data_IF_039468742817
#
_entry.id   IF_039468742817
#
_cell.length_a   1.000
_cell.length_b   1.000
_cell.length_c   1.000
_cell.angle_alpha   90.00
_cell.angle_beta   90.00
_cell.angle_gamma   90.00
#
_symmetry.space_group_name_H-M   'P 1'
#
loop_
_entity.id
_entity.type
_entity.pdbx_description
1 polymer ?
#
# COMPACT_ATOMS: atom_id res chain seq x y z
N UNK A 1 1.72 38.66 4.02
CA UNK A 1 1.50 40.38 3.70
C UNK A 1 0.08 40.66 4.25
N UNK A 2 -0.50 41.63 4.85
CA UNK A 2 -1.71 42.38 5.11
C UNK A 2 -2.29 41.54 4.14
N UNK A 3 -2.46 41.94 3.17
CA UNK A 3 -3.41 41.14 1.99
C UNK A 3 -3.72 39.93 1.83
N UNK A 4 -3.18 38.98 2.48
CA UNK A 4 -3.17 37.59 2.63
C UNK A 4 -3.99 37.47 3.78
N UNK A 5 -3.37 38.02 4.56
CA UNK A 5 -4.06 38.03 6.46
C UNK A 5 -5.66 38.36 5.99
N UNK A 6 -5.82 39.34 5.44
CA UNK A 6 -7.12 40.42 5.31
C UNK A 6 -8.22 39.21 4.36
N UNK A 7 -7.27 38.04 3.08
CA UNK A 7 -8.32 37.24 2.82
C UNK A 7 -8.89 35.86 3.75
N UNK A 8 -7.91 35.90 4.31
CA UNK A 8 -8.08 34.52 5.38
C UNK A 8 -8.96 35.37 6.47
N UNK A 9 -9.38 36.18 7.10
CA UNK A 9 -10.08 36.53 7.91
C UNK A 9 -11.31 36.72 7.16
N UNK A 10 -11.34 37.07 5.92
CA UNK A 10 -12.75 37.18 4.83
C UNK A 10 -13.30 35.83 4.88
N UNK A 11 -12.62 34.80 4.70
CA UNK A 11 -12.53 33.15 4.23
C UNK A 11 -13.35 32.53 5.18
N UNK A 12 -12.62 32.89 6.91
CA UNK A 12 -13.21 32.29 7.63
C UNK A 12 -14.20 32.82 8.08
N UNK A 13 -14.75 34.11 7.85
CA UNK A 13 -15.92 35.29 8.51
C UNK A 13 -16.91 34.47 7.64
N UNK A 14 -16.72 34.19 6.36
CA UNK A 14 -17.88 33.78 5.20
C UNK A 14 -18.05 32.48 5.37
N UNK A 15 -17.81 31.76 6.68
CA UNK A 15 -17.51 30.31 6.29
C UNK A 15 -17.33 29.57 5.07
N UNK A 16 -16.50 30.11 4.18
CA UNK A 16 -16.40 29.54 3.07
C UNK A 16 -15.71 28.13 2.73
N UNK A 17 -15.39 27.53 4.29
CA UNK A 17 -14.99 25.93 4.54
C UNK A 17 -16.62 25.42 4.64
N UNK A 18 -17.47 25.41 4.33
CA UNK A 18 -18.60 24.72 4.36
C UNK A 18 -18.62 23.39 4.06
N UNK A 19 -18.74 22.37 5.49
CA UNK A 19 -18.36 21.09 5.42
C UNK A 19 -20.14 20.41 4.50
N UNK A 20 -18.97 20.29 3.19
CA UNK A 20 -19.96 19.47 2.14
C UNK A 20 -20.25 18.32 2.51
N UNK A 21 -21.15 17.36 1.87
CA UNK A 21 -20.75 15.48 2.29
C UNK A 21 -19.53 15.65 2.32
N UNK A 22 -18.87 16.02 1.45
CA UNK A 22 -16.77 15.10 1.56
C UNK A 22 -15.57 15.03 2.53
N UNK A 23 -17.20 16.80 3.48
CA UNK A 23 -15.48 17.25 4.42
C UNK A 23 -14.59 17.76 4.00
N UNK A 24 -14.12 19.22 5.08
CA UNK A 24 -13.27 19.94 4.14
C UNK A 24 -11.92 19.33 4.80
N UNK A 25 -11.05 19.64 3.86
CA UNK A 25 -9.48 19.04 3.32
C UNK A 25 -8.81 20.25 4.02
N UNK A 26 -8.04 20.34 5.15
CA UNK A 26 -7.34 21.11 5.99
C UNK A 26 -6.14 21.94 4.29
N UNK A 27 -5.54 20.70 3.43
CA UNK A 27 -4.61 21.16 2.69
C UNK A 27 -5.24 21.92 1.49
N UNK A 28 -6.49 21.60 0.99
CA UNK A 28 -6.77 23.25 0.33
C UNK A 28 -6.70 24.72 1.00
N UNK A 29 -7.07 24.81 2.21
CA UNK A 29 -6.83 25.79 2.97
C UNK A 29 -5.45 26.00 3.32
N UNK A 30 -4.99 25.39 3.25
CA UNK A 30 -3.43 25.56 2.95
C UNK A 30 -2.84 26.03 1.91
N UNK A 31 -3.17 25.55 1.12
CA UNK A 31 -2.86 25.44 -0.64
C UNK A 31 -3.50 27.09 -1.53
N UNK A 32 -4.49 27.21 -0.86
CA UNK A 32 -4.96 28.75 -0.82
C UNK A 32 -4.61 29.82 -0.50
N UNK A 33 -4.13 30.20 1.06
CA UNK A 33 -4.29 30.80 1.69
C UNK A 33 -2.59 31.22 2.53
N UNK A 34 -2.34 29.93 2.64
CA UNK A 34 -0.63 30.13 3.21
C UNK A 34 0.06 30.42 2.19
N UNK A 35 1.18 31.21 2.35
CA UNK A 35 2.38 31.58 1.39
C UNK A 35 3.25 30.61 1.46
N UNK A 36 4.46 30.61 -0.02
CA UNK A 36 5.10 29.85 -0.24
C UNK A 36 6.29 30.18 1.28
N UNK A 37 6.73 28.96 1.57
CA UNK A 37 7.79 29.30 2.54
C UNK A 37 7.19 29.60 3.94
N UNK A 38 6.06 29.39 4.42
CA UNK A 38 5.42 29.88 6.17
C UNK A 38 5.60 29.00 6.94
N UNK A 39 6.30 27.56 6.63
CA UNK A 39 7.01 26.57 7.34
C UNK A 39 8.45 26.12 6.97
N UNK A 40 9.36 26.59 8.38
CA UNK A 40 10.82 26.01 7.42
C UNK A 40 10.95 24.71 7.30
N UNK A 41 10.32 23.68 8.05
CA UNK A 41 10.64 22.18 8.04
C UNK A 41 9.13 21.76 8.06
N UNK A 42 8.97 20.71 6.93
CA UNK A 42 8.12 19.72 6.97
C UNK A 42 8.92 18.32 6.92
N UNK A 43 8.34 17.62 8.32
CA UNK A 43 8.55 15.80 8.20
C UNK A 43 7.97 15.15 8.23
N UNK A 44 7.84 14.10 7.44
CA UNK A 44 6.95 13.27 6.84
C UNK A 44 7.36 12.19 7.28
N UNK A 45 6.64 12.11 8.30
CA UNK A 45 6.72 9.86 8.43
C UNK A 45 5.96 9.46 8.11
N UNK A 46 6.66 8.18 7.77
CA UNK A 46 6.38 7.28 6.92
C UNK A 46 6.10 7.35 5.55
N UNK A 47 6.86 8.35 5.33
CA UNK A 47 6.90 9.05 3.52
C UNK A 47 6.61 8.13 2.76
N UNK A 48 6.85 6.83 2.59
CA UNK A 48 5.96 5.70 1.93
C UNK A 48 5.03 5.82 1.32
N UNK A 49 4.07 5.71 2.51
CA UNK A 49 2.73 6.34 1.92
C UNK A 49 2.26 6.91 1.08
N UNK A 50 3.11 7.97 0.61
CA UNK A 50 2.75 9.19 -0.01
C UNK A 50 3.48 8.86 -1.42
N UNK A 51 4.18 7.87 -1.89
CA UNK A 51 4.68 7.20 -3.13
C UNK A 51 3.47 7.45 -4.38
N UNK A 52 2.09 7.05 -3.88
CA UNK A 52 1.08 7.27 -5.15
C UNK A 52 1.11 8.68 -5.88
N UNK A 53 1.06 8.91 -6.56
CA UNK A 53 0.67 10.25 -7.62
C UNK A 53 -0.44 10.52 -7.38
N UNK A 54 -1.36 9.61 -7.69
CA UNK A 54 -3.23 10.44 -7.69
C UNK A 54 -3.54 9.95 -6.47
N UNK A 55 -2.96 9.51 -5.37
CA UNK A 55 -3.67 9.91 -3.78
C UNK A 55 -4.18 10.81 -3.01
N UNK A 56 -5.06 11.08 -2.33
CA UNK A 56 -4.91 12.03 -2.07
C UNK A 56 -3.92 12.83 -0.71
N UNK A 57 -3.50 11.30 -0.03
CA UNK A 57 -2.67 12.20 1.22
C UNK A 57 -1.30 12.30 0.18
N UNK A 58 -0.51 11.69 -0.98
CA UNK A 58 0.43 12.35 -1.85
C UNK A 58 0.01 13.67 -2.15
N UNK A 59 -1.34 13.86 -3.13
CA UNK A 59 -1.60 15.41 -2.91
C UNK A 59 -1.27 16.37 -2.18
N UNK A 60 -1.59 15.87 -0.49
CA UNK A 60 -1.89 16.76 0.63
C UNK A 60 -0.52 17.03 1.13
N UNK A 61 0.77 16.00 1.22
CA UNK A 61 1.96 16.13 1.06
C UNK A 61 2.83 17.08 0.40
N UNK A 62 2.11 16.90 -1.33
CA UNK A 62 3.18 17.62 -2.01
C UNK A 62 2.31 19.49 -2.07
N UNK A 63 1.18 19.24 -1.81
CA UNK A 63 0.72 20.69 -0.87
C UNK A 63 1.71 21.29 0.12
N UNK A 64 1.84 20.43 1.28
CA UNK A 64 2.53 21.12 2.31
C UNK A 64 4.14 20.96 2.32
N UNK A 65 4.31 20.38 1.34
CA UNK A 65 6.03 20.49 0.97
C UNK A 65 6.27 21.71 0.06
N UNK A 66 5.20 22.14 -0.80
CA UNK A 66 5.57 23.36 -1.38
C UNK A 66 5.46 24.71 -0.68
N UNK A 67 4.51 24.56 0.60
CA UNK A 67 4.66 25.63 1.81
C UNK A 67 6.03 25.73 2.23
N UNK A 68 6.57 24.37 2.36
CA UNK A 68 7.76 23.99 3.56
C UNK A 68 9.22 24.59 2.89
N UNK A 69 9.85 25.04 3.39
CA UNK A 69 11.55 26.07 2.25
C UNK A 69 12.61 24.47 2.66
N UNK A 70 12.05 23.55 3.42
CA UNK A 70 12.94 22.30 3.59
C UNK A 70 12.27 21.20 3.66
N UNK A 71 12.06 19.86 3.09
CA UNK A 71 11.43 18.97 3.71
C UNK A 71 12.41 17.69 3.98
N UNK A 72 12.18 17.22 5.22
CA UNK A 72 12.47 16.09 5.44
C UNK A 72 11.24 14.64 5.47
N UNK A 73 11.89 13.33 4.75
CA UNK A 73 11.19 12.41 4.51
C UNK A 73 12.03 11.00 5.45
N UNK A 74 11.02 10.59 6.36
CA UNK A 74 11.54 9.62 7.23
C UNK A 74 10.44 8.80 6.36
N UNK A 75 11.64 7.12 6.76
CA UNK A 75 10.84 6.07 6.30
C UNK A 75 12.00 4.95 6.52
N UNK A 76 11.04 3.31 6.97
CA UNK A 76 11.78 2.52 6.99
C UNK A 76 11.78 2.00 5.76
N UNK A 77 10.95 2.31 4.58
CA UNK A 77 11.05 0.81 3.47
C UNK A 77 11.24 2.38 2.44
N UNK A 78 11.86 2.84 1.87
CA UNK A 78 12.08 3.97 0.49
C UNK A 78 11.23 3.34 -0.45
N UNK A 79 11.71 2.30 -0.67
CA UNK A 79 10.77 1.88 -1.99
C UNK A 79 9.99 0.30 -2.01
N UNK A 80 9.31 0.25 -2.25
CA UNK A 80 8.12 -0.48 -2.54
C UNK A 80 8.23 -1.58 -3.22
N UNK A 81 9.57 -1.34 -4.07
CA UNK A 81 9.69 -2.46 -5.39
C UNK A 81 10.08 -1.41 -6.73
N UNK A 82 9.21 -0.75 -7.13
CA UNK A 82 9.32 0.14 -8.43
C UNK A 82 10.30 1.11 -8.32
N UNK A 83 10.30 2.00 -9.87
CA UNK A 83 11.22 3.22 -9.47
C UNK A 83 10.29 4.08 -9.47
N UNK A 84 9.30 3.95 -9.78
CA UNK A 84 8.37 5.34 -9.94
C UNK A 84 7.59 5.25 -8.87
N UNK A 85 7.52 4.81 -7.59
CA UNK A 85 7.44 5.12 -5.78
C UNK A 85 8.51 5.76 -5.79
N UNK A 86 9.43 6.30 -5.83
CA UNK A 86 10.56 6.96 -5.28
C UNK A 86 10.18 8.25 -6.37
N UNK A 87 9.72 8.34 -7.59
CA UNK A 87 9.38 9.09 -8.45
C UNK A 87 8.64 10.39 -7.36
N UNK A 88 7.68 10.22 -7.28
CA UNK A 88 7.06 11.55 -6.75
C UNK A 88 6.94 11.27 -5.21
N UNK A 89 7.80 10.74 -4.49
CA UNK A 89 8.32 11.44 -3.18
C UNK A 89 9.68 12.23 -3.85
N UNK A 90 10.66 12.17 -4.65
CA UNK A 90 11.39 13.03 -5.22
C UNK A 90 10.76 14.08 -5.56
N UNK A 91 9.84 14.03 -6.59
CA UNK A 91 9.12 15.25 -6.91
C UNK A 91 8.67 16.03 -5.70
N UNK A 92 8.39 15.68 -5.26
CA UNK A 92 7.56 15.93 -3.57
C UNK A 92 8.45 17.32 -2.88
N UNK A 93 9.40 16.71 -3.06
CA UNK A 93 10.51 16.94 -1.73
C UNK A 93 11.46 17.68 -2.31
N UNK A 94 12.02 17.38 -3.63
CA UNK A 94 12.87 18.06 -4.46
C UNK A 94 11.94 18.13 -5.50
N UNK A 95 11.27 19.42 -6.05
CA UNK A 95 10.66 19.28 -7.50
C UNK A 95 11.92 20.27 -8.46
N UNK A 96 12.67 20.97 -7.98
CA UNK A 96 13.80 22.24 -8.58
C UNK A 96 14.30 21.20 -9.22
N UNK A 97 15.39 20.21 -8.32
CA UNK A 97 15.85 19.30 -9.00
C UNK A 97 15.04 18.13 -9.93
N UNK A 98 14.20 17.61 -9.41
CA UNK A 98 13.68 16.94 -10.60
C UNK A 98 13.22 17.66 -11.97
N UNK A 99 13.02 18.76 -11.79
CA UNK A 99 12.64 19.65 -13.33
C UNK A 99 13.89 19.95 -13.73
N UNK A 100 15.15 20.12 -13.22
CA UNK A 100 16.51 20.48 -13.88
C UNK A 100 16.76 19.17 -14.62
N UNK A 101 16.73 18.34 -13.91
CA UNK A 101 17.11 16.45 -14.08
C UNK A 101 15.92 16.37 -15.38
N UNK A 102 15.49 17.02 -16.21
CA UNK A 102 14.53 16.78 -17.29
C UNK A 102 12.84 16.56 -17.35
N UNK A 103 12.55 16.34 -15.84
CA UNK A 103 11.27 15.64 -15.26
C UNK A 103 10.33 15.98 -15.11
N UNK A 104 9.46 17.17 -15.85
CA UNK A 104 8.51 18.18 -16.07
C UNK A 104 7.11 17.64 -16.35
N UNK A 105 6.17 18.36 -15.31
CA UNK A 105 4.85 18.14 -16.12
C UNK A 105 4.28 18.39 -17.02
N UNK A 106 3.20 17.93 -17.90
CA UNK A 106 2.87 18.50 -18.88
C UNK A 106 2.30 19.87 -18.65
N UNK A 107 1.98 20.53 -19.42
CA UNK A 107 1.05 21.76 -19.92
C UNK A 107 0.05 21.92 -19.13
N UNK A 108 -0.80 20.43 -19.47
CA UNK A 108 -1.98 20.29 -17.66
C UNK A 108 -1.68 19.91 -16.96
N UNK A 109 -0.26 19.89 -16.62
CA UNK A 109 0.04 19.23 -14.96
C UNK A 109 0.16 18.03 -14.94
N UNK A 110 0.04 17.14 -15.65
CA UNK A 110 0.20 15.75 -15.74
C UNK A 110 1.98 15.18 -15.30
N UNK A 111 1.80 14.49 -14.50
CA UNK A 111 3.20 14.00 -14.06
C UNK A 111 3.65 12.76 -14.95
N UNK A 112 2.32 12.06 -15.24
CA UNK A 112 2.62 11.07 -16.61
C UNK A 112 4.00 10.49 -17.02
N UNK A 113 3.91 11.40 -17.84
CA UNK A 113 4.89 11.22 -18.84
C UNK A 113 6.63 11.21 -17.94
N UNK A 114 6.22 12.05 -16.88
CA UNK A 114 7.87 12.31 -16.40
C UNK A 114 8.10 11.36 -15.90
N UNK A 115 6.94 10.67 -15.09
CA UNK A 115 7.34 9.45 -13.95
C UNK A 115 7.87 8.17 -15.03
N UNK A 116 6.87 8.18 -16.56
CA UNK A 116 7.19 7.02 -17.05
C UNK A 116 8.81 7.11 -17.89
N UNK A 117 9.40 8.38 -17.82
CA UNK A 117 11.01 8.62 -18.51
C UNK A 117 12.06 8.75 -17.35
N UNK A 118 11.39 9.06 -15.70
CA UNK A 118 12.42 8.28 -14.85
C UNK A 118 12.06 6.82 -14.73
N UNK A 119 11.35 6.16 -14.98
CA UNK A 119 11.59 4.70 -15.05
C UNK A 119 12.29 4.16 -16.04
N UNK A 120 11.91 4.34 -17.47
CA UNK A 120 12.87 4.17 -18.52
C UNK A 120 14.52 4.75 -18.19
N UNK A 121 14.92 5.80 -17.07
CA UNK A 121 15.82 5.99 -17.12
C UNK A 121 16.71 5.23 -15.74
N UNK A 122 15.45 5.22 -14.73
CA UNK A 122 15.99 4.27 -13.59
C UNK A 122 15.58 3.17 -12.98
N UNK A 123 14.12 3.06 -13.56
CA UNK A 123 13.16 1.86 -13.23
C UNK A 123 14.14 0.71 -14.45
N UNK A 124 13.07 -0.66 -13.84
CA UNK A 124 13.11 -1.58 -14.75
C UNK A 124 11.96 -1.83 -15.62
N UNK A 125 12.19 -1.97 -16.82
CA UNK A 125 11.08 -2.59 -17.69
C UNK A 125 11.19 -3.57 -18.13
N UNK A 126 10.41 -4.34 -18.58
CA UNK A 126 9.72 -5.74 -19.57
C UNK A 126 9.07 -5.57 -20.25
N UNK A 127 9.74 -5.77 -21.64
CA UNK A 127 8.87 -6.16 -22.90
C UNK A 127 8.27 -7.57 -22.74
N UNK A 128 6.97 -7.96 -22.87
CA UNK A 128 6.24 -8.54 -23.00
C UNK A 128 5.96 -9.14 -24.41
N UNK A 129 5.82 -9.81 -24.97
CA UNK A 129 6.06 -10.23 -26.62
C UNK A 129 5.02 -11.29 -26.51
N UNK A 130 3.61 -11.02 -27.16
CA UNK A 130 2.62 -11.85 -27.53
C UNK A 130 2.38 -12.17 -28.74
N UNK A 131 2.16 -13.17 -29.05
CA UNK A 131 1.83 -13.85 -30.40
C UNK A 131 0.50 -13.95 -30.32
N UNK A 132 -0.19 -13.22 -31.36
CA UNK A 132 -1.83 -13.49 -31.50
C UNK A 132 -2.36 -14.91 -31.88
N UNK A 133 -2.06 -15.79 -31.13
CA UNK A 133 -2.93 -17.21 -31.75
C UNK A 133 -4.55 -17.03 -32.22
N UNK A 134 -5.00 -16.06 -32.38
CA UNK A 134 -6.34 -16.18 -33.16
C UNK A 134 -6.20 -16.93 -34.56
N UNK A 135 -7.54 -17.66 -34.92
CA UNK A 135 -7.81 -18.32 -35.79
C UNK A 135 -8.19 -17.42 -37.37
N UNK A 136 -7.61 -16.16 -37.17
CA UNK A 136 -8.30 -15.16 -38.09
C UNK A 136 -6.70 -15.18 -39.27
N UNK A 137 -6.99 -15.50 -40.87
CA UNK A 137 -6.65 -15.50 -41.49
C UNK A 137 -4.88 -15.45 -41.78
N UNK A 138 -3.66 -16.46 -42.00
CA UNK A 138 -2.55 -16.12 -42.27
C UNK A 138 -2.17 -15.01 -43.29
N UNK A 139 -2.30 -13.89 -43.07
CA UNK A 139 -1.67 -12.68 -43.89
C UNK A 139 -0.22 -12.75 -44.48
N UNK A 140 -0.25 -12.42 -45.56
CA UNK A 140 1.37 -12.40 -46.42
C UNK A 140 2.57 -12.01 -45.79
N UNK A 141 1.99 -11.25 -44.63
CA UNK A 141 2.97 -10.46 -43.57
C UNK A 141 3.60 -11.32 -42.39
N UNK A 142 2.81 -12.74 -42.36
CA UNK A 142 3.13 -13.53 -40.78
C UNK A 142 2.97 -12.92 -39.51
N UNK A 143 2.76 -13.46 -38.74
CA UNK A 143 2.56 -13.37 -37.07
C UNK A 143 2.65 -12.15 -37.16
N UNK A 144 1.36 -11.32 -36.31
CA UNK A 144 1.40 -10.18 -35.86
C UNK A 144 1.96 -10.67 -34.40
N UNK A 145 3.43 -10.10 -33.89
CA UNK A 145 3.97 -9.77 -32.69
C UNK A 145 3.14 -8.53 -31.95
N UNK A 146 2.78 -8.23 -31.24
CA UNK A 146 2.49 -7.07 -30.15
C UNK A 146 3.42 -7.50 -29.10
N UNK A 147 4.01 -6.06 -28.75
CA UNK A 147 5.13 -5.56 -27.66
C UNK A 147 3.76 -4.97 -26.48
N UNK A 148 4.55 -5.45 -25.54
CA UNK A 148 3.75 -4.38 -24.33
C UNK A 148 4.94 -4.29 -23.31
N UNK A 149 5.30 -3.17 -23.61
CA UNK A 149 6.26 -2.43 -21.97
C UNK A 149 5.69 -2.71 -20.76
N UNK A 150 5.73 -3.25 -20.03
CA UNK A 150 5.77 -3.15 -18.36
C UNK A 150 6.75 -2.89 -17.24
N UNK A 151 6.02 -2.30 -16.15
CA UNK A 151 7.18 -2.01 -15.02
C UNK A 151 7.32 -3.83 -14.43
N UNK A 152 8.56 -3.41 -14.27
CA UNK A 152 9.15 -4.69 -13.59
C UNK A 152 9.70 -4.28 -11.96
N UNK A 153 9.72 -4.73 -10.69
CA UNK A 153 10.86 -4.37 -9.74
C UNK A 153 12.09 -3.99 -10.03
N UNK A 154 12.61 -2.91 -9.63
CA UNK A 154 14.36 -2.51 -9.62
C UNK A 154 14.27 -1.07 -9.33
N UNK A 155 15.30 -1.11 -9.28
CA UNK A 155 16.11 0.79 -9.44
C UNK A 155 17.31 0.74 -9.84
N UNK A 156 17.59 1.36 -10.86
CA UNK A 156 18.92 1.03 -11.82
C UNK A 156 20.20 2.05 -10.73
N UNK A 157 21.50 1.17 -10.59
CA UNK A 157 22.94 1.82 -9.70
C UNK A 157 23.05 3.37 -10.39
N UNK A 158 22.24 3.79 -11.34
CA UNK A 158 22.36 5.27 -12.21
C UNK A 158 21.75 6.17 -11.15
N UNK A 159 20.62 5.20 -10.98
CA UNK A 159 19.45 6.02 -10.02
C UNK A 159 20.16 5.98 -8.87
N UNK A 160 20.24 4.95 -8.18
CA UNK A 160 20.91 5.08 -6.35
C UNK A 160 21.77 6.32 -6.81
N UNK A 161 22.50 6.27 -7.17
CA UNK A 161 23.41 6.95 -7.34
C UNK A 161 23.35 8.41 -7.06
N UNK A 162 22.62 8.88 -8.37
CA UNK A 162 21.75 10.33 -8.73
C UNK A 162 20.69 11.19 -7.65
N UNK A 163 19.81 10.04 -7.81
CA UNK A 163 18.63 10.30 -6.81
C UNK A 163 18.54 10.06 -5.69
N UNK A 164 19.42 8.91 -5.21
CA UNK A 164 19.24 8.75 -3.42
C UNK A 164 20.53 8.63 -2.88
N UNK A 165 21.70 8.41 -2.78
CA UNK A 165 22.87 8.48 -1.99
C UNK A 165 22.78 9.95 -1.99
N UNK A 166 22.88 11.01 -2.68
CA UNK A 166 23.17 12.56 -2.23
C UNK A 166 22.21 13.44 -1.46
N UNK A 167 21.07 12.70 -1.64
CA UNK A 167 19.58 13.26 -0.29
C UNK A 167 19.58 12.35 0.49
N UNK A 168 20.11 11.13 1.23
CA UNK A 168 19.51 10.50 1.96
C UNK A 168 20.53 9.55 3.01
N UNK A 169 20.26 9.83 4.24
CA UNK A 169 21.05 8.93 5.28
C UNK A 169 20.17 7.72 5.85
N UNK A 170 20.79 7.08 5.40
CA UNK A 170 20.67 5.20 5.56
C UNK A 170 20.72 4.91 7.18
N UNK A 171 20.36 5.00 8.41
CA UNK A 171 20.20 5.01 9.87
C UNK A 171 19.72 3.30 10.18
N UNK A 172 20.97 2.63 10.61
CA UNK A 172 20.26 1.08 11.41
C UNK A 172 20.22 1.13 12.47
N UNK A 173 19.14 0.48 13.35
CA UNK A 173 19.73 0.51 14.67
C UNK A 173 20.87 0.39 15.60
N UNK A 174 21.62 -0.30 14.85
CA UNK A 174 23.21 -0.47 15.39
C UNK A 174 23.90 0.62 15.42
N UNK A 175 23.52 1.94 14.24
CA UNK A 175 24.18 3.10 14.50
C UNK A 175 23.62 4.01 15.40
N UNK A 176 22.88 3.89 16.00
CA UNK A 176 22.22 4.76 16.86
C UNK A 176 22.66 4.38 18.37
N UNK A 177 23.73 3.50 18.59
CA UNK A 177 24.32 3.28 19.73
C UNK A 177 23.31 2.46 21.09
N UNK A 178 23.79 1.11 21.29
CA UNK A 178 23.47 0.90 22.84
C UNK A 178 22.68 0.45 22.72
N UNK A 179 22.18 -0.65 24.06
CA UNK A 179 20.69 -0.87 24.04
C UNK A 179 19.53 -0.24 24.09
N UNK A 180 19.14 0.77 22.83
CA UNK A 180 18.01 1.30 22.58
C UNK A 180 16.24 0.58 22.39
N UNK A 181 17.24 -1.46 22.25
CA UNK A 181 15.60 -1.46 21.88
C UNK A 181 16.08 -2.70 23.12
N UNK A 182 14.98 -3.57 24.09
CA UNK A 182 15.25 -4.27 24.69
C UNK A 182 15.42 -5.88 23.76
N UNK A 183 15.99 -7.15 25.05
CA UNK A 183 16.15 -8.48 23.69
C UNK A 183 14.91 -8.52 23.39
N UNK A 184 15.27 -8.92 22.24
CA UNK A 184 14.20 -9.34 21.30
C UNK A 184 14.06 -10.83 20.89
N UNK A 185 12.88 -11.78 21.40
CA UNK A 185 13.09 -13.01 21.19
C UNK A 185 11.50 -13.13 20.20
N UNK A 186 11.71 -14.56 19.21
CA UNK A 186 10.27 -14.74 18.67
C UNK A 186 10.20 -15.83 18.97
N UNK A 187 8.68 -16.05 19.45
CA UNK A 187 8.58 -17.48 19.35
C UNK A 187 7.08 -17.72 18.64
N UNK A 188 7.02 -18.88 17.88
CA UNK A 188 5.90 -19.63 17.66
C UNK A 188 4.84 -20.72 17.71
N UNK A 189 3.63 -20.00 18.30
CA UNK A 189 3.17 -20.89 18.80
C UNK A 189 2.30 -21.19 18.01
N UNK A 190 2.22 -22.77 17.67
CA UNK A 190 0.89 -23.56 16.79
C UNK A 190 -0.14 -23.69 18.29
N UNK A 191 -1.50 -23.62 16.88
CA UNK A 191 -2.59 -23.95 18.14
C UNK A 191 -3.43 -24.84 16.97
N UNK A 192 -3.97 -25.74 17.55
CA UNK A 192 -4.60 -26.96 17.14
C UNK A 192 -5.89 -26.93 17.12
N UNK A 193 -6.92 -26.61 15.77
CA UNK A 193 -8.18 -26.50 15.86
C UNK A 193 -8.23 -27.53 16.59
N UNK A 194 -9.88 -27.24 17.33
CA UNK A 194 -10.69 -28.51 17.49
C UNK A 194 -11.40 -29.59 16.91
N UNK A 195 -11.91 -30.28 17.03
CA UNK A 195 -12.42 -31.82 16.00
C UNK A 195 -13.36 -31.27 14.94
N UNK A 196 -14.34 -30.22 15.09
CA UNK A 196 -15.35 -29.80 13.96
C UNK A 196 -14.81 -28.27 13.36
N UNK A 197 -14.00 -27.71 14.24
CA UNK A 197 -13.30 -26.64 13.07
C UNK A 197 -12.40 -27.42 11.95
N UNK A 198 -11.73 -27.79 12.66
CA UNK A 198 -10.65 -28.81 11.43
C UNK A 198 -11.46 -29.66 10.24
N UNK A 199 -12.38 -30.69 10.38
CA UNK A 199 -13.61 -30.80 9.80
C UNK A 199 -13.90 -30.36 8.61
N UNK A 200 -14.12 -28.67 9.29
CA UNK A 200 -15.20 -27.75 8.57
C UNK A 200 -13.92 -26.36 7.90
N UNK A 201 -13.27 -26.70 8.26
CA UNK A 201 -11.90 -25.96 7.34
C UNK A 201 -11.28 -26.99 6.88
N UNK A 202 -10.92 -27.97 6.11
CA UNK A 202 -10.87 -29.46 5.68
C UNK A 202 -11.41 -28.86 4.27
N UNK A 203 -13.01 -29.35 4.54
CA UNK A 203 -14.10 -29.34 3.28
C UNK A 203 -13.94 -28.01 2.83
N UNK A 204 -13.97 -26.75 3.35
CA UNK A 204 -13.61 -25.62 2.85
C UNK A 204 -12.71 -25.34 1.95
N UNK A 205 -11.43 -26.01 2.85
CA UNK A 205 -10.24 -25.29 1.50
C UNK A 205 -10.25 -26.68 0.66
N UNK A 206 -10.82 -27.81 0.46
CA UNK A 206 -11.09 -29.04 -0.53
C UNK A 206 -11.62 -27.99 -1.49
N UNK A 207 -12.87 -27.64 -1.02
CA UNK A 207 -13.51 -27.06 -2.27
C UNK A 207 -12.94 -26.04 -2.95
N UNK A 208 -12.50 -24.88 -2.20
CA UNK A 208 -12.09 -23.48 -3.07
C UNK A 208 -10.71 -24.01 -3.65
N UNK A 209 -9.82 -25.08 -3.33
CA UNK A 209 -9.16 -25.08 -3.52
C UNK A 209 -9.39 -26.06 -5.17
N UNK A 210 -10.24 -26.71 -5.35
CA UNK A 210 -11.09 -27.40 -6.38
C UNK A 210 -11.11 -26.42 -7.48
N UNK A 211 -11.58 -25.08 -7.56
CA UNK A 211 -12.53 -24.24 -7.85
C UNK A 211 -11.39 -23.61 -8.60
N UNK A 212 -10.57 -23.13 -7.65
CA UNK A 212 -8.82 -22.66 -8.10
C UNK A 212 -7.96 -23.31 -9.13
N UNK A 213 -8.15 -24.59 -8.88
CA UNK A 213 -7.37 -25.31 -9.74
C UNK A 213 -7.81 -25.45 -11.24
N UNK A 214 -9.04 -25.37 -11.27
CA UNK A 214 -10.49 -25.27 -12.52
C UNK A 214 -9.63 -23.96 -13.61
N UNK A 215 -9.92 -22.73 -11.97
CA UNK A 215 -9.67 -21.65 -12.68
C UNK A 215 -8.24 -21.55 -13.31
N UNK A 216 -7.38 -22.05 -12.69
CA UNK A 216 -5.74 -21.87 -12.71
C UNK A 216 -5.52 -22.83 -14.22
N UNK A 217 -6.46 -24.01 -15.02
CA UNK A 217 -6.09 -24.72 -15.75
C UNK A 217 -6.71 -23.34 -16.99
N UNK A 218 -7.72 -22.68 -16.85
CA UNK A 218 -8.00 -21.72 -18.05
C UNK A 218 -7.14 -20.44 -17.63
N UNK A 219 -6.48 -20.18 -17.23
CA UNK A 219 -5.08 -19.17 -17.03
C UNK A 219 -6.61 -17.99 -16.07
N UNK A 220 -7.02 -18.62 -15.49
CA UNK A 220 -8.05 -17.26 -14.90
C UNK A 220 -7.46 -17.60 -13.57
N UNK A 221 -6.99 -15.97 -13.03
CA UNK A 221 -6.15 -15.97 -11.06
C UNK A 221 -6.69 -15.17 -11.09
N UNK A 222 -8.00 -15.06 -11.14
CA UNK A 222 -9.92 -14.13 -10.51
C UNK A 222 -9.48 -15.01 -9.09
N UNK A 223 -9.92 -16.30 -8.67
CA UNK A 223 -9.94 -17.08 -7.43
C UNK A 223 -8.83 -16.76 -6.68
N UNK A 224 -7.47 -16.28 -7.39
CA UNK A 224 -6.74 -16.50 -6.16
C UNK A 224 -6.41 -15.58 -4.81
N UNK A 225 -6.92 -14.94 -4.89
CA UNK A 225 -6.43 -13.82 -3.79
C UNK A 225 -7.93 -14.02 -3.13
N UNK A 226 -9.02 -14.23 -3.37
CA UNK A 226 -10.23 -14.44 -2.62
C UNK A 226 -10.19 -15.97 -1.89
N UNK A 227 -9.89 -16.86 -2.59
CA UNK A 227 -9.39 -18.22 -2.32
C UNK A 227 -7.91 -17.59 -0.52
N UNK A 228 -6.85 -17.07 -1.25
CA UNK A 228 -5.84 -17.32 0.02
C UNK A 228 -6.57 -16.19 1.10
N UNK A 229 -7.32 -15.43 1.10
CA UNK A 229 -8.37 -14.78 1.77
C UNK A 229 -8.94 -14.97 2.92
N UNK A 230 -9.95 -16.19 2.08
CA UNK A 230 -10.70 -16.73 3.04
C UNK A 230 -10.32 -17.90 3.65
N UNK A 231 -9.09 -18.74 3.43
CA UNK A 231 -8.39 -19.88 4.31
C UNK A 231 -7.25 -19.14 5.02
N UNK A 232 -6.89 -18.04 5.15
CA UNK A 232 -6.22 -17.19 6.15
C UNK A 232 -7.44 -16.52 7.10
N UNK A 233 -8.30 -15.96 6.95
CA UNK A 233 -9.43 -15.37 7.69
C UNK A 233 -10.17 -16.77 8.68
N UNK A 234 -10.96 -17.17 7.70
CA UNK A 234 -11.38 -18.16 8.26
C UNK A 234 -11.11 -18.13 9.89
N UNK A 235 -10.64 -19.13 9.91
CA UNK A 235 -9.44 -19.43 11.02
C UNK A 235 -10.16 -18.69 12.55
N UNK A 236 -9.87 -17.65 12.38
CA UNK A 236 -10.52 -16.08 13.36
C UNK A 236 -11.90 -15.89 13.52
N UNK A 237 -12.48 -15.89 12.10
CA UNK A 237 -13.95 -15.73 11.78
C UNK A 237 -14.79 -16.64 12.14
N UNK A 238 -14.51 -18.16 12.46
CA UNK A 238 -14.98 -19.37 12.49
C UNK A 238 -16.08 -18.75 13.60
N UNK A 239 -16.71 -18.04 14.36
CA UNK A 239 -17.82 -17.87 14.86
C UNK A 239 -18.89 -17.59 13.80
N UNK A 240 -18.66 -16.53 12.74
CA UNK A 240 -19.93 -16.55 11.69
C UNK A 240 -19.93 -17.49 10.70
N UNK A 241 -21.32 -17.43 9.89
CA UNK A 241 -20.83 -18.56 8.72
C UNK A 241 -20.80 -17.97 7.51
N UNK A 242 -19.93 -18.09 6.91
CA UNK A 242 -19.57 -17.40 5.62
C UNK A 242 -19.84 -18.23 4.30
N UNK A 243 -20.03 -17.06 3.11
CA UNK A 243 -20.73 -17.48 2.04
C UNK A 243 -19.10 -17.02 0.93
N UNK A 244 -18.57 -18.17 0.45
CA UNK A 244 -17.48 -17.35 -0.54
C UNK A 244 -18.38 -17.89 -1.77
N UNK A 245 -18.22 -16.43 -2.38
CA UNK A 245 -18.69 -15.92 -3.65
C UNK A 245 -17.60 -15.87 -4.91
N UNK A 246 -17.74 -16.05 -6.42
CA UNK A 246 -17.16 -15.69 -7.54
C UNK A 246 -17.22 -13.98 -7.48
N UNK A 247 -16.24 -13.65 -7.73
CA UNK A 247 -15.92 -11.78 -7.97
C UNK A 247 -16.82 -11.77 -8.84
N UNK A 248 -16.42 -12.33 -9.97
CA UNK A 248 -16.95 -11.64 -11.70
C UNK A 248 -18.35 -12.55 -11.64
N UNK A 249 -18.93 -13.65 -11.25
CA UNK A 249 -19.83 -14.04 -11.80
C UNK A 249 -21.09 -14.33 -10.87
N UNK A 250 -20.68 -13.80 -9.14
CA UNK A 250 -21.50 -13.68 -8.18
C UNK A 250 -21.92 -15.03 -7.45
N UNK A 251 -21.80 -16.41 -8.62
CA UNK A 251 -22.17 -18.09 -7.97
C UNK A 251 -21.62 -18.16 -6.28
N UNK A 252 -21.87 -19.02 -5.87
CA UNK A 252 -21.28 -19.44 -5.13
C UNK A 252 -20.32 -20.24 -4.36
N UNK A 253 -19.74 -20.75 -4.33
CA UNK A 253 -18.39 -21.07 -4.71
C UNK A 253 -18.28 -22.46 -3.02
N UNK A 254 -18.65 -22.00 -2.09
CA UNK A 254 -18.66 -22.08 -1.03
C UNK A 254 -19.91 -22.05 -0.08
N UNK A 255 -19.64 -22.97 1.40
CA UNK A 255 -20.64 -22.09 1.84
C UNK A 255 -20.17 -23.18 3.51
N UNK A 256 -19.83 -22.40 4.34
CA UNK A 256 -19.47 -23.18 6.15
C UNK A 256 -20.31 -22.19 6.65
N UNK A 257 -21.22 -23.46 7.93
CA UNK A 257 -21.66 -22.67 8.82
C UNK A 257 -20.83 -22.14 10.02
N UNK A 258 -21.50 -21.04 10.92
CA UNK A 258 -20.75 -21.00 12.29
C UNK A 258 -19.89 -22.45 12.54
N UNK A 259 -18.77 -22.32 13.43
CA UNK A 259 -18.62 -23.38 14.38
C UNK A 259 -18.74 -23.23 16.11
N UNK A 260 -18.53 -22.02 16.11
CA UNK A 260 -18.79 -21.49 17.35
C UNK A 260 -19.82 -20.18 17.25
N UNK A 261 -20.23 -19.94 18.55
CA UNK A 261 -20.97 -18.94 18.66
C UNK A 261 -20.28 -17.85 19.41
N UNK A 262 -21.37 -16.21 19.21
CA UNK A 262 -20.47 -15.46 19.21
C UNK A 262 -19.67 -15.09 20.98
N UNK A 263 -20.13 -16.17 21.76
CA UNK A 263 -19.77 -15.91 23.08
C UNK A 263 -18.77 -17.09 23.66
N UNK A 264 -18.26 -18.29 22.45
CA UNK A 264 -17.17 -19.42 22.46
C UNK A 264 -15.86 -18.67 22.02
N UNK A 265 -15.40 -18.94 23.39
CA UNK A 265 -13.59 -18.79 22.86
C UNK A 265 -13.45 -20.06 22.14
N UNK A 266 -13.24 -19.64 20.66
CA UNK A 266 -12.03 -20.50 20.36
C UNK A 266 -10.57 -20.85 21.02
N UNK A 267 -10.23 -21.77 19.92
CA UNK A 267 -9.05 -22.24 20.64
C UNK A 267 -7.77 -21.53 20.33
N UNK A 268 -7.27 -20.57 19.51
CA UNK A 268 -6.56 -19.80 18.96
C UNK A 268 -6.72 -18.02 19.93
N UNK A 269 -8.18 -17.80 20.10
CA UNK A 269 -8.15 -16.97 21.35
C UNK A 269 -8.24 -17.24 23.01
N UNK A 270 -8.50 -18.60 22.81
CA UNK A 270 -7.76 -19.34 24.22
C UNK A 270 -6.66 -18.85 24.51
N UNK A 271 -5.58 -19.32 24.12
CA UNK A 271 -4.41 -18.99 23.85
C UNK A 271 -3.84 -18.27 23.89
N UNK A 272 -4.19 -16.79 23.25
CA UNK A 272 -4.01 -15.58 23.21
C UNK A 272 -4.49 -14.71 25.11
N UNK A 273 -5.45 -15.67 25.32
CA UNK A 273 -6.12 -15.26 26.90
C UNK A 273 -4.77 -15.87 27.92
N UNK A 274 -4.47 -17.54 27.62
CA UNK A 274 -3.08 -17.67 28.69
C UNK A 274 -2.04 -17.22 28.58
N UNK A 275 -1.39 -16.49 27.10
CA UNK A 275 -0.56 -15.50 27.16
C UNK A 275 -0.61 -14.34 27.91
N UNK A 276 -1.45 -13.75 27.60
CA UNK A 276 -1.70 -12.64 28.24
C UNK A 276 -1.65 -12.65 30.03
N UNK A 277 -2.49 -13.69 30.29
CA UNK A 277 -2.02 -14.17 31.96
C UNK A 277 -0.97 -14.37 32.22
N UNK A 278 -0.20 -15.09 31.58
CA UNK A 278 1.38 -15.58 31.85
C UNK A 278 2.24 -14.36 31.88
N UNK A 279 1.96 -13.39 30.73
CA UNK A 279 2.27 -12.30 30.61
C UNK A 279 2.37 -11.15 31.98
N UNK A 280 0.90 -10.77 32.04
CA UNK A 280 0.32 -10.46 33.37
C UNK A 280 0.99 -10.78 34.36
N UNK A 281 1.32 -11.98 34.65
CA UNK A 281 1.70 -12.78 36.21
C UNK A 281 3.31 -12.34 36.36
N UNK A 282 3.76 -12.34 34.87
CA UNK A 282 4.85 -11.65 35.28
C UNK A 282 5.41 -10.07 35.14
N UNK A 283 3.95 -9.49 35.02
CA UNK A 283 4.73 -7.58 35.42
C UNK A 283 4.51 -7.24 34.06
N UNK A 284 4.78 -8.05 32.95
CA UNK A 284 4.88 -7.60 31.22
C UNK A 284 3.20 -7.03 31.07
N UNK A 285 3.81 -5.96 29.90
CA UNK A 285 2.52 -5.46 29.20
C UNK A 285 2.25 -6.48 27.85
N UNK A 286 1.16 -6.94 27.36
CA UNK A 286 1.10 -7.87 26.03
C UNK A 286 0.38 -6.42 25.13
N UNK A 287 0.66 -6.39 24.26
CA UNK A 287 0.15 -5.99 22.77
C UNK A 287 -0.66 -6.68 22.03
N UNK A 288 -1.77 -7.18 21.55
CA UNK A 288 -2.12 -8.01 20.61
C UNK A 288 -2.33 -7.16 19.32
N UNK A 289 -2.16 -7.71 18.16
CA UNK A 289 -2.38 -7.38 17.08
C UNK A 289 -3.18 -8.45 15.93
N UNK A 290 -4.39 -7.87 15.32
CA UNK A 290 -5.49 -8.76 14.46
C UNK A 290 -5.26 -8.24 13.62
N UNK A 291 -5.61 -9.24 12.49
CA UNK A 291 -5.96 -8.79 10.76
C UNK A 291 -7.35 -9.22 10.13
N UNK A 292 -7.62 -9.69 11.33
CA UNK A 292 -8.98 -10.08 10.64
C UNK A 292 -10.25 -9.80 11.87
N UNK A 293 -10.98 -9.68 11.49
CA UNK A 293 -12.05 -9.01 13.26
C UNK A 293 -13.52 -9.75 12.27
#
# INVERSE_FOLDING_TARGET
SDRQATRMERAMANMEFGFGEGGYQPSEFIKRYLPQGMFDLLIADEAHEYKNGGSAQGQAMGVLAAKARKTLLLTGTLMGGYGDDLFYLLFRALPGRMIEDGYRPTTSGSMTSAAMAFMRDHGVLKDIYSESTGTAHKTAKGTKVSVRTVKAPGFGPKGVLRCILPFTIFLKLRDIGGNVLPPYDEEFREVAMDTAQAAAYRDLAGRLTAELKQALARRDTTLLGVVLNVLLAWPDCCFRSETVVHPRTRNTLAFVPAQFNEFEVTPKERELIDICKEEKAQGRKVLAYTVYT
#
